data_IF_458340265055
#
_entry.id   IF_458340265055
#
_cell.length_a   1.000
_cell.length_b   1.000
_cell.length_c   1.000
_cell.angle_alpha   90.00
_cell.angle_beta   90.00
_cell.angle_gamma   90.00
#
_symmetry.space_group_name_H-M   'P 1'
#
loop_
_entity.id
_entity.type
_entity.pdbx_description
1 polymer ?
#
# COMPACT_ATOMS: atom_id res chain seq x y z
N UNK A 1 12.42 -41.27 7.95
CA UNK A 1 10.97 -40.52 7.67
C UNK A 1 10.93 -40.76 6.13
N UNK A 2 10.16 -41.72 5.47
CA UNK A 2 9.90 -42.15 4.13
C UNK A 2 9.57 -40.76 3.29
N UNK A 3 10.27 -41.13 2.16
CA UNK A 3 10.25 -40.00 0.82
C UNK A 3 8.77 -39.39 0.74
N UNK A 4 7.50 -40.58 0.66
CA UNK A 4 5.86 -40.85 0.82
C UNK A 4 5.32 -39.74 2.09
N UNK A 5 6.00 -39.84 3.00
CA UNK A 5 5.44 -39.24 4.33
C UNK A 5 5.70 -37.74 4.12
N UNK A 6 7.02 -37.37 3.76
CA UNK A 6 7.42 -35.98 3.98
C UNK A 6 6.17 -35.54 2.37
N UNK A 7 6.29 -36.14 1.33
CA UNK A 7 5.36 -35.29 -0.23
C UNK A 7 3.73 -35.25 0.55
N UNK A 8 3.43 -36.33 1.81
CA UNK A 8 1.91 -36.21 2.05
C UNK A 8 2.19 -34.75 2.81
N UNK A 9 3.06 -34.46 3.80
CA UNK A 9 3.19 -33.52 4.61
C UNK A 9 2.97 -32.09 4.08
N UNK A 10 3.92 -32.21 2.96
CA UNK A 10 3.82 -31.15 1.78
C UNK A 10 2.80 -30.46 1.25
N UNK A 11 2.12 -31.63 0.82
CA UNK A 11 0.72 -31.57 0.53
C UNK A 11 -0.32 -31.44 1.21
N UNK A 12 -0.31 -31.40 2.78
CA UNK A 12 -1.01 -30.98 3.60
C UNK A 12 -0.99 -29.41 3.82
N UNK A 13 0.73 -29.10 4.35
CA UNK A 13 0.68 -27.65 4.35
C UNK A 13 0.15 -26.91 3.01
N UNK A 14 0.65 -27.26 1.94
CA UNK A 14 0.02 -26.35 0.83
C UNK A 14 -1.21 -26.28 1.14
N UNK A 15 -1.96 -27.18 1.05
CA UNK A 15 -3.92 -27.51 1.27
C UNK A 15 -4.35 -26.18 2.75
N UNK A 16 -3.14 -26.02 3.72
CA UNK A 16 -3.50 -25.34 4.56
C UNK A 16 -3.07 -23.88 3.84
N UNK A 17 -2.26 -23.51 3.54
CA UNK A 17 -1.80 -21.96 3.01
C UNK A 17 -2.63 -21.66 1.90
N UNK A 18 -3.52 -22.50 1.28
CA UNK A 18 -4.57 -22.13 0.19
C UNK A 18 -5.87 -21.96 0.93
N UNK A 19 -6.34 -22.64 2.30
CA UNK A 19 -7.11 -22.15 3.22
C UNK A 19 -7.22 -20.87 3.81
N UNK A 20 -6.03 -20.58 4.23
CA UNK A 20 -5.75 -19.70 5.08
C UNK A 20 -5.62 -18.28 4.03
N UNK A 21 -4.98 -18.44 2.79
CA UNK A 21 -5.13 -17.33 1.92
C UNK A 21 -6.61 -16.84 1.26
N UNK A 22 -7.51 -17.83 1.55
CA UNK A 22 -8.98 -17.93 1.09
C UNK A 22 -9.84 -17.38 1.81
N UNK A 23 -9.58 -17.05 3.49
CA UNK A 23 -9.94 -16.77 4.58
C UNK A 23 -9.13 -15.02 4.37
N UNK A 24 -8.11 -14.98 4.14
CA UNK A 24 -7.45 -13.65 4.01
C UNK A 24 -8.24 -12.85 2.74
N UNK A 25 -8.63 -12.97 1.78
CA UNK A 25 -9.54 -12.71 0.55
C UNK A 25 -10.63 -12.39 0.85
N UNK A 26 -11.16 -13.34 1.64
CA UNK A 26 -12.91 -13.09 2.05
C UNK A 26 -13.05 -11.54 3.11
N UNK A 27 -12.03 -12.21 4.46
CA UNK A 27 -12.04 -10.84 5.12
C UNK A 27 -11.45 -9.63 4.07
N UNK A 28 -11.03 -9.30 3.61
CA UNK A 28 -10.39 -8.18 2.51
C UNK A 28 -11.52 -7.46 2.03
N UNK A 29 -12.27 -8.56 1.48
CA UNK A 29 -13.74 -8.24 0.50
C UNK A 29 -14.59 -7.28 1.41
N UNK A 30 -14.90 -8.36 2.77
CA UNK A 30 -15.88 -7.56 3.77
C UNK A 30 -15.58 -6.29 4.58
N UNK A 31 -13.70 -5.94 4.57
CA UNK A 31 -13.45 -4.84 4.89
C UNK A 31 -13.40 -3.42 4.47
N UNK A 32 -13.08 -3.89 2.62
CA UNK A 32 -12.85 -2.62 2.03
C UNK A 32 -14.24 -1.55 1.98
N UNK A 33 -15.31 -2.22 2.25
CA UNK A 33 -16.36 -0.74 2.16
C UNK A 33 -16.20 -0.38 3.53
N UNK A 34 -15.48 -1.29 5.02
CA UNK A 34 -15.47 -0.25 5.88
C UNK A 34 -14.68 0.85 6.12
N UNK A 35 -12.92 0.50 5.14
CA UNK A 35 -11.65 1.15 4.71
C UNK A 35 -12.26 2.27 3.76
N UNK A 36 -13.26 2.54 3.10
CA UNK A 36 -13.70 3.34 2.49
C UNK A 36 -14.74 4.25 2.98
N UNK A 37 -15.19 3.92 3.88
CA UNK A 37 -16.11 4.69 4.82
C UNK A 37 -15.08 5.58 5.90
N UNK A 38 -14.04 5.15 6.26
CA UNK A 38 -12.94 5.63 7.20
C UNK A 38 -11.85 6.28 6.89
N UNK A 39 -12.06 6.41 5.33
CA UNK A 39 -10.97 7.23 4.24
C UNK A 39 -11.89 8.62 4.58
N UNK A 40 -12.93 8.51 4.13
CA UNK A 40 -14.07 9.59 4.26
C UNK A 40 -14.36 10.26 5.75
N UNK A 41 -13.83 9.42 6.54
CA UNK A 41 -14.31 10.36 7.70
C UNK A 41 -12.74 11.03 8.18
N UNK A 42 -12.02 10.25 7.97
CA UNK A 42 -10.41 10.63 8.28
C UNK A 42 -9.93 12.20 7.39
N UNK A 43 -10.51 12.29 5.86
CA UNK A 43 -10.36 13.53 5.11
C UNK A 43 -11.08 14.49 6.11
N UNK A 44 -12.17 14.75 7.38
CA UNK A 44 -12.46 15.63 8.12
C UNK A 44 -11.78 16.00 8.84
N UNK A 45 -10.81 15.38 9.50
CA UNK A 45 -9.73 15.57 10.24
C UNK A 45 -8.44 16.39 9.10
N UNK A 46 -8.03 17.66 9.29
CA UNK A 46 -6.86 18.31 8.39
C UNK A 46 -5.94 17.97 8.70
N UNK A 47 -5.29 17.74 7.91
CA UNK A 47 -3.60 16.82 8.00
C UNK A 47 -3.24 15.88 8.68
N UNK A 48 -4.78 15.35 8.59
CA UNK A 48 -4.58 13.69 9.15
C UNK A 48 -3.48 12.65 8.45
N UNK A 49 -3.14 12.67 7.35
CA UNK A 49 -2.38 11.72 6.45
C UNK A 49 -1.09 12.10 6.49
N UNK A 50 -0.82 13.40 6.86
CA UNK A 50 0.36 13.97 6.79
C UNK A 50 1.25 13.87 8.70
N UNK A 51 0.00 13.92 9.12
CA UNK A 51 0.29 13.71 10.66
C UNK A 51 0.64 12.21 11.08
N UNK A 52 -0.02 11.59 10.38
CA UNK A 52 0.10 9.96 11.04
C UNK A 52 1.63 9.70 10.01
N UNK A 53 1.34 9.93 8.92
CA UNK A 53 2.92 9.32 8.38
C UNK A 53 4.14 10.03 8.99
N UNK A 54 4.15 11.13 9.49
CA UNK A 54 5.00 11.97 9.94
C UNK A 54 5.34 11.01 11.75
N UNK A 55 4.33 10.71 12.58
CA UNK A 55 4.83 10.36 13.45
C UNK A 55 4.79 8.63 13.37
N UNK A 56 4.48 7.98 12.20
CA UNK A 56 5.35 6.60 12.38
C UNK A 56 6.37 6.12 11.90
N UNK A 57 7.10 5.65 13.90
CA UNK A 57 8.52 5.46 13.31
C UNK A 57 9.03 4.82 12.14
N UNK A 58 8.18 4.27 11.29
CA UNK A 58 8.75 3.32 9.86
C UNK A 58 9.10 4.61 9.20
N UNK A 59 8.19 5.60 8.70
CA UNK A 59 9.11 6.76 7.89
C UNK A 59 9.48 8.21 8.34
N UNK A 60 9.41 8.28 9.21
CA UNK A 60 9.54 9.34 10.04
C UNK A 60 11.68 9.64 9.94
N UNK A 61 11.99 8.56 9.45
CA UNK A 61 13.34 8.76 9.35
C UNK A 61 13.57 9.26 7.54
N UNK A 62 12.56 8.86 7.07
CA UNK A 62 12.52 8.98 5.27
C UNK A 62 12.00 10.04 4.67
N UNK A 63 11.08 11.38 5.51
CA UNK A 63 10.49 12.00 4.84
C UNK A 63 10.93 13.49 5.42
N UNK A 64 12.34 14.04 5.75
CA UNK A 64 12.69 14.89 6.39
C UNK A 64 13.18 16.10 5.42
N UNK A 65 13.51 15.44 3.84
CA UNK A 65 13.64 16.67 2.83
C UNK A 65 12.35 17.81 3.08
N UNK A 66 12.88 18.99 2.91
CA UNK A 66 11.68 20.20 2.39
C UNK A 66 10.40 19.98 1.31
N UNK A 67 11.20 19.01 0.61
CA UNK A 67 10.14 18.62 -0.85
C UNK A 67 8.98 17.46 -0.38
N UNK A 68 9.57 16.53 0.57
CA UNK A 68 8.75 15.70 1.06
C UNK A 68 7.94 16.28 2.44
N UNK A 69 8.17 16.96 2.92
CA UNK A 69 7.53 17.54 4.15
C UNK A 69 6.23 18.58 3.42
N UNK A 70 6.64 19.05 2.26
CA UNK A 70 5.63 19.83 1.70
C UNK A 70 4.44 19.21 0.58
N UNK A 71 5.26 17.68 0.22
CA UNK A 71 4.17 16.62 -0.40
C UNK A 71 3.66 16.16 0.67
N UNK A 72 3.91 15.65 1.70
CA UNK A 72 3.21 15.52 2.54
C UNK A 72 1.92 16.06 3.55
N UNK A 73 2.06 17.63 3.34
CA UNK A 73 1.25 18.58 3.87
C UNK A 73 -0.16 18.30 2.62
N UNK A 74 0.17 18.29 1.49
CA UNK A 74 -0.98 18.21 0.89
C UNK A 74 -1.48 16.84 0.21
N UNK A 75 -1.09 15.50 0.99
CA UNK A 75 -1.25 14.28 0.55
C UNK A 75 -2.88 14.37 1.55
N UNK A 76 -3.51 14.47 0.57
CA UNK A 76 -5.02 14.19 1.03
C UNK A 76 -6.38 12.87 1.10
N UNK A 77 -5.36 11.68 0.52
CA UNK A 77 -5.72 10.50 0.87
C UNK A 77 -4.73 9.65 0.76
N UNK A 78 -4.72 8.40 0.97
CA UNK A 78 -3.92 7.15 0.89
C UNK A 78 -4.26 5.80 1.45
N UNK A 79 -4.09 4.71 0.35
CA UNK A 79 -4.72 3.46 0.47
C UNK A 79 -4.45 2.59 -0.18
N UNK A 80 -4.59 1.35 -0.20
CA UNK A 80 -4.11 0.38 -0.76
C UNK A 80 -5.45 -0.26 -1.46
N UNK A 81 -5.46 -0.79 -2.62
CA UNK A 81 -6.13 -1.62 -3.34
C UNK A 81 -5.86 -2.89 -3.47
N UNK A 82 -6.86 -3.76 -3.51
CA UNK A 82 -6.90 -4.90 -3.33
C UNK A 82 -7.34 -5.83 -4.80
N UNK A 83 -6.73 -6.98 -5.08
CA UNK A 83 -7.73 -7.80 -6.27
C UNK A 83 -7.99 -8.55 -6.09
N UNK A 84 -9.50 -8.94 -5.95
CA UNK A 84 -10.18 -10.67 -5.69
C UNK A 84 -9.49 -11.76 -6.46
N UNK A 85 -9.28 -11.19 -7.57
CA UNK A 85 -8.19 -12.47 -8.01
C UNK A 85 -7.04 -12.63 -8.56
N UNK A 86 -6.00 -11.87 -7.68
CA UNK A 86 -4.71 -11.21 -7.11
C UNK A 86 -4.69 -10.94 -6.08
N UNK A 87 -5.08 -11.99 -4.75
CA UNK A 87 -4.53 -11.98 -3.44
C UNK A 87 -3.01 -11.23 -3.00
N UNK A 88 -2.65 -11.89 -3.94
CA UNK A 88 -0.95 -11.33 -3.82
C UNK A 88 -0.69 -9.76 -4.42
N UNK A 89 -2.08 -9.62 -5.27
CA UNK A 89 -1.46 -7.91 -5.69
C UNK A 89 -1.45 -6.85 -4.97
N UNK A 90 -1.30 -5.87 -4.57
CA UNK A 90 -1.40 -4.98 -3.95
C UNK A 90 -0.64 -3.59 -4.76
N UNK A 91 -1.98 -2.62 -4.84
CA UNK A 91 -1.57 -0.98 -5.73
C UNK A 91 -1.28 -0.05 -4.17
N UNK A 92 -0.47 0.39 -4.04
CA UNK A 92 -0.88 1.65 -3.16
C UNK A 92 -1.26 2.95 -3.86
N UNK A 93 -1.92 3.93 -3.35
CA UNK A 93 -2.35 5.13 -3.87
C UNK A 93 -1.74 5.94 -3.07
N UNK A 94 -1.39 7.20 -3.14
CA UNK A 94 -1.56 8.55 -2.81
C UNK A 94 -1.81 9.68 -3.83
N UNK A 95 -2.97 10.24 -3.08
CA UNK A 95 -3.59 11.38 -3.31
C UNK A 95 -3.43 12.41 -2.86
N UNK A 96 -2.86 13.78 -3.89
CA UNK A 96 -2.72 15.06 -3.22
C UNK A 96 -3.32 16.34 -4.01
N UNK A 97 -3.63 17.50 -3.36
CA UNK A 97 -3.72 18.46 -3.44
C UNK A 97 -2.51 18.89 -4.44
N UNK A 98 -2.89 20.18 -5.19
CA UNK A 98 -1.94 20.87 -5.52
C UNK A 98 -0.58 21.62 -5.40
N UNK A 99 0.20 21.00 -5.53
CA UNK A 99 1.80 21.49 -4.87
C UNK A 99 2.71 21.99 -5.73
N UNK A 100 3.75 22.77 -4.78
CA UNK A 100 4.56 23.05 -5.46
C UNK A 100 5.77 22.26 -6.22
N UNK A 101 5.85 20.44 -5.69
CA UNK A 101 6.83 19.49 -5.62
C UNK A 101 6.39 19.48 -6.78
N UNK A 102 5.43 18.86 -7.69
CA UNK A 102 5.03 17.50 -8.92
C UNK A 102 4.36 17.74 -9.09
N UNK A 103 3.63 17.76 -10.27
CA UNK A 103 2.13 18.17 -10.96
C UNK A 103 1.28 17.14 -10.82
N UNK A 104 1.68 16.00 -10.28
CA UNK A 104 1.39 14.93 -10.16
C UNK A 104 -0.56 14.82 -9.09
N UNK A 105 -1.38 14.40 -9.65
CA UNK A 105 -2.30 14.75 -9.05
C UNK A 105 -2.70 13.07 -7.74
N UNK A 106 -2.06 12.32 -8.50
CA UNK A 106 -1.90 10.82 -7.80
C UNK A 106 -0.81 10.21 -8.25
N UNK A 107 -0.15 9.30 -7.00
CA UNK A 107 1.25 9.05 -7.35
C UNK A 107 0.37 7.07 -6.66
N UNK A 108 1.15 6.12 -7.97
CA UNK A 108 0.48 4.58 -7.13
C UNK A 108 1.72 3.98 -7.67
N UNK A 109 1.87 2.53 -6.16
CA UNK A 109 3.35 1.65 -6.82
C UNK A 109 2.31 0.88 -6.71
N UNK A 110 2.19 -0.68 -7.33
CA UNK A 110 1.69 -1.59 -7.96
C UNK A 110 2.51 -2.58 -7.49
N UNK A 111 2.46 -3.93 -6.45
CA UNK A 111 3.13 -4.70 -6.43
C UNK A 111 2.63 -6.16 -6.39
N UNK A 112 3.22 -7.20 -6.50
CA UNK A 112 2.65 -8.47 -6.13
C UNK A 112 3.30 -8.94 -5.10
N UNK A 113 2.86 -9.81 -3.75
CA UNK A 113 3.61 -10.27 -2.53
C UNK A 113 4.13 -11.70 -2.70
N UNK A 114 5.60 -12.05 -2.52
CA UNK A 114 5.61 -13.19 -2.87
C UNK A 114 6.32 -13.24 -1.34
N UNK A 115 6.86 -14.48 -1.19
CA UNK A 115 6.96 -15.11 1.04
C UNK A 115 8.21 -14.58 1.30
N UNK A 116 9.27 -13.81 0.32
CA UNK A 116 10.14 -12.66 0.86
C UNK A 116 10.70 -11.36 0.62
N UNK A 117 9.75 -11.04 -0.51
CA UNK A 117 9.90 -9.56 -1.15
C UNK A 117 8.73 -9.36 -1.84
N UNK A 118 8.24 -8.69 -1.81
CA UNK A 118 7.58 -7.48 -2.87
C UNK A 118 8.05 -7.08 -4.42
N UNK A 119 7.28 -8.23 -5.34
CA UNK A 119 7.81 -7.88 -6.87
C UNK A 119 7.41 -6.50 -7.18
N UNK A 120 7.51 -5.35 -7.68
CA UNK A 120 7.13 -4.58 -8.15
C UNK A 120 6.26 -4.43 -10.05
N UNK A 121 5.18 -4.06 -9.98
CA UNK A 121 4.62 -4.50 -11.11
C UNK A 121 4.67 -3.40 -11.76
N UNK A 122 4.42 -2.14 -11.35
CA UNK A 122 4.52 -0.84 -12.08
C UNK A 122 4.72 0.44 -10.98
N UNK A 123 5.16 1.85 -11.32
CA UNK A 123 4.85 2.66 -10.39
C UNK A 123 4.57 3.86 -11.30
N UNK A 124 4.32 4.87 -10.87
CA UNK A 124 3.91 6.39 -11.39
C UNK A 124 5.37 6.79 -11.68
N UNK A 125 5.19 7.83 -12.77
CA UNK A 125 6.76 8.41 -12.79
C UNK A 125 6.40 10.09 -12.16
N UNK A 126 7.21 10.65 -11.40
CA UNK A 126 6.71 11.81 -10.71
C UNK A 126 7.20 13.11 -11.62
N UNK A 127 6.49 14.03 -12.35
CA UNK A 127 6.58 14.77 -13.11
C UNK A 127 6.68 16.42 -11.93
N UNK A 128 8.00 16.65 -11.27
CA UNK A 128 8.03 17.38 -11.10
C UNK A 128 8.48 18.75 -11.64
N UNK A 129 7.85 19.96 -10.88
CA UNK A 129 7.46 21.21 -11.39
C UNK A 129 9.53 21.42 -11.54
N UNK A 130 9.60 22.87 -11.99
CA UNK A 130 11.31 23.21 -12.99
C UNK A 130 11.87 23.57 -11.43
N UNK A 131 12.80 23.02 -11.62
CA UNK A 131 13.99 22.92 -10.36
C UNK A 131 13.46 22.78 -9.04
N UNK A 132 12.77 21.65 -9.10
CA UNK A 132 12.18 20.84 -8.11
C UNK A 132 12.92 19.28 -8.20
N UNK A 133 14.03 18.35 -7.56
CA UNK A 133 14.43 16.99 -7.76
C UNK A 133 14.07 16.44 -6.41
N UNK A 134 14.02 15.16 -7.05
CA UNK A 134 14.29 14.35 -5.29
C UNK A 134 15.62 14.32 -4.44
#
# INVERSE_FOLDING_TARGET
>A
MSEQLNDELASLLAKESDIQNQVQVYQRKMMEPLWKERRELAKKIPNFWSDAISHSPMFNLSANDENDIEALENLEDFHVEYDEARPEYRKVVATFKKNSVFKNESLTKEFAMDEDNGTVISKSSIEYHSGKVK
#
